data_IF_835637222481
#
_entry.id   IF_835637222481
#
_cell.length_a   1.000
_cell.length_b   1.000
_cell.length_c   1.000
_cell.angle_alpha   90.00
_cell.angle_beta   90.00
_cell.angle_gamma   90.00
#
_symmetry.space_group_name_H-M   'P 1'
#
loop_
_entity.id
_entity.type
_entity.pdbx_description
1 polymer ?
#
# COMPACT_ATOMS: atom_id res chain seq x y z
N UNK A 1 17.09 8.35 -3.64
CA UNK A 1 17.69 7.61 -5.16
C UNK A 1 17.55 6.21 -4.68
N UNK A 2 17.62 5.75 -2.84
CA UNK A 2 17.84 4.21 -2.76
C UNK A 2 15.88 4.19 -2.63
N UNK A 3 15.26 4.84 -2.05
CA UNK A 3 13.85 4.49 -1.43
C UNK A 3 13.29 3.99 -2.73
N UNK A 4 13.34 3.95 -4.12
CA UNK A 4 12.56 3.57 -5.21
C UNK A 4 13.47 2.37 -5.91
N UNK A 5 14.14 1.80 -4.94
CA UNK A 5 15.20 0.71 -5.03
C UNK A 5 14.17 -0.30 -4.35
N UNK A 6 14.59 0.35 -2.68
CA UNK A 6 14.09 -0.72 -2.01
C UNK A 6 12.35 -0.76 -1.94
N UNK A 7 11.22 -0.24 -2.70
CA UNK A 7 10.17 -0.44 -2.77
C UNK A 7 10.51 -1.56 -3.84
N UNK A 8 10.76 -0.85 -4.72
CA UNK A 8 10.80 -2.22 -6.49
C UNK A 8 11.37 -3.65 -5.26
N UNK A 9 12.31 -3.63 -4.82
CA UNK A 9 13.09 -5.17 -3.91
C UNK A 9 11.31 -5.86 -3.31
N UNK A 10 10.92 -4.79 -2.66
CA UNK A 10 9.75 -5.44 -1.64
C UNK A 10 8.78 -5.42 -2.36
N UNK A 11 8.42 -5.24 -3.66
CA UNK A 11 7.21 -5.59 -4.62
C UNK A 11 7.82 -6.93 -5.05
N UNK A 12 8.91 -7.37 -5.37
CA UNK A 12 9.65 -8.82 -5.88
C UNK A 12 9.09 -9.33 -5.27
N UNK A 13 9.85 -8.86 -3.61
CA UNK A 13 9.84 -10.22 -2.39
C UNK A 13 7.88 -10.79 -2.39
N UNK A 14 7.47 -9.44 -2.24
CA UNK A 14 5.73 -10.23 -2.51
C UNK A 14 5.11 -11.06 -3.33
N UNK A 15 5.65 -10.36 -4.53
CA UNK A 15 5.31 -11.24 -5.44
C UNK A 15 5.96 -12.94 -5.41
N UNK A 16 7.34 -13.07 -5.10
CA UNK A 16 7.66 -14.17 -5.00
C UNK A 16 6.87 -15.11 -3.93
N UNK A 17 6.67 -14.69 -2.92
CA UNK A 17 5.92 -14.92 -1.33
C UNK A 17 4.48 -15.66 -1.92
N UNK A 18 4.05 -14.46 -2.93
CA UNK A 18 1.98 -15.17 -3.18
C UNK A 18 2.34 -16.19 -4.18
N UNK A 19 3.19 -16.32 -5.10
CA UNK A 19 3.81 -16.91 -6.25
C UNK A 19 3.78 -18.11 -5.36
N UNK A 20 4.61 -18.48 -4.18
CA UNK A 20 5.31 -19.50 -3.38
C UNK A 20 3.76 -20.16 -2.71
N UNK A 21 2.62 -19.70 -2.91
CA UNK A 21 1.70 -19.53 -1.30
C UNK A 21 2.13 -19.72 -0.28
N UNK A 22 2.86 -18.65 0.28
CA UNK A 22 3.16 -18.41 1.37
C UNK A 22 1.78 -17.52 2.26
N UNK A 23 1.82 -18.19 3.34
CA UNK A 23 0.40 -17.78 4.36
C UNK A 23 1.09 -16.71 4.64
N UNK A 24 -0.53 -15.52 5.06
CA UNK A 24 -0.50 -14.23 5.27
C UNK A 24 0.42 -13.62 6.22
N UNK A 25 1.07 -14.81 7.70
CA UNK A 25 1.76 -14.43 8.42
C UNK A 25 3.09 -13.79 7.16
N UNK A 26 3.33 -14.44 6.35
CA UNK A 26 4.85 -13.69 5.56
C UNK A 26 4.10 -12.82 4.57
N UNK A 27 3.50 -12.32 4.24
CA UNK A 27 2.87 -11.54 2.90
C UNK A 27 2.53 -9.45 4.13
N UNK A 28 1.75 -10.48 5.07
CA UNK A 28 1.47 -8.90 6.05
C UNK A 28 2.83 -8.56 6.65
N UNK A 29 3.55 -8.88 7.33
CA UNK A 29 5.03 -7.83 7.26
C UNK A 29 5.65 -7.09 6.37
N UNK A 30 5.40 -7.48 5.06
CA UNK A 30 6.28 -6.54 3.61
C UNK A 30 4.91 -5.99 3.25
N UNK A 31 3.74 -6.49 3.41
CA UNK A 31 2.77 -5.03 2.95
C UNK A 31 2.74 -4.22 4.31
N UNK A 32 2.77 -4.12 5.23
CA UNK A 32 3.43 -3.27 6.57
C UNK A 32 3.63 -2.26 5.97
N UNK A 33 5.19 -3.19 5.98
CA UNK A 33 6.42 -2.11 5.36
C UNK A 33 6.29 -1.09 4.38
N UNK A 34 5.72 -1.56 3.78
CA UNK A 34 5.10 -0.83 1.94
C UNK A 34 4.82 0.64 2.64
N UNK A 35 3.48 0.21 3.19
CA UNK A 35 2.34 0.68 3.86
C UNK A 35 3.67 2.37 4.60
N UNK A 36 4.20 2.00 5.30
CA UNK A 36 5.23 2.91 5.74
C UNK A 36 6.28 3.77 4.83
N UNK A 37 6.63 3.36 4.21
CA UNK A 37 7.03 4.01 3.01
C UNK A 37 6.38 4.68 2.01
N UNK A 38 4.84 4.52 2.19
CA UNK A 38 3.87 5.13 1.70
C UNK A 38 3.33 6.43 1.77
N UNK A 39 3.78 6.22 3.52
CA UNK A 39 3.26 7.33 4.29
C UNK A 39 4.44 8.21 4.38
N UNK A 40 5.73 7.70 4.78
CA UNK A 40 6.95 8.63 4.42
C UNK A 40 6.75 9.78 2.99
N UNK A 41 6.42 9.12 2.39
CA UNK A 41 6.49 9.94 0.81
C UNK A 41 4.84 10.01 1.08
N UNK A 42 3.88 10.21 1.18
CA UNK A 42 2.83 11.00 1.29
C UNK A 42 2.51 12.48 2.11
N UNK A 43 3.50 12.34 3.45
CA UNK A 43 3.83 13.26 3.95
C UNK A 43 4.60 14.58 3.62
N UNK A 44 5.71 13.69 2.49
CA UNK A 44 6.70 14.98 1.64
C UNK A 44 6.33 15.15 0.58
N UNK A 45 5.51 14.55 -0.35
CA UNK A 45 5.17 14.74 -1.87
C UNK A 45 3.80 14.43 -2.44
N UNK A 46 3.00 13.76 -1.26
CA UNK A 46 2.00 13.00 -2.06
C UNK A 46 0.65 13.76 -2.14
N UNK A 47 0.76 14.84 -1.38
CA UNK A 47 -0.38 15.64 -2.13
C UNK A 47 -1.87 14.47 -1.39
N UNK A 48 -2.89 15.61 -1.67
CA UNK A 48 -4.40 14.65 -1.11
C UNK A 48 -4.07 13.28 -2.03
N UNK A 49 -3.75 13.06 -3.25
CA UNK A 49 -3.92 11.70 -3.17
C UNK A 49 -2.91 10.44 -2.80
N UNK A 50 -1.88 10.97 -2.11
CA UNK A 50 -1.05 10.33 -1.77
C UNK A 50 -1.88 9.93 -0.35
N UNK A 51 -2.43 10.92 0.20
CA UNK A 51 -2.98 10.78 1.63
C UNK A 51 -4.04 9.88 1.74
N UNK A 52 -5.09 9.65 0.51
CA UNK A 52 -6.27 9.01 0.49
C UNK A 52 -6.08 7.69 -0.03
N UNK A 53 -4.61 7.20 -0.83
CA UNK A 53 -4.46 6.07 -0.91
C UNK A 53 -3.66 5.30 0.35
N UNK A 54 -2.89 6.04 1.18
CA UNK A 54 -2.56 5.63 2.47
C UNK A 54 -3.32 5.32 3.22
N UNK A 55 -4.57 6.04 3.47
CA UNK A 55 -5.63 5.68 4.45
C UNK A 55 -6.65 4.64 3.65
N UNK A 56 -6.33 4.27 2.07
CA UNK A 56 -7.11 2.83 1.46
C UNK A 56 -6.53 1.56 2.51
N UNK A 57 -4.77 1.87 2.09
CA UNK A 57 -4.00 0.75 2.61
C UNK A 57 -4.28 0.39 4.03
N UNK A 58 -4.43 1.49 4.62
CA UNK A 58 -4.48 1.12 6.63
C UNK A 58 -5.21 0.95 6.35
N UNK A 59 -6.93 1.32 6.16
CA UNK A 59 -8.24 0.16 6.17
C UNK A 59 -7.82 -0.93 5.45
N UNK A 60 -7.41 -1.42 4.56
CA UNK A 60 -6.99 -2.58 4.14
C UNK A 60 -6.33 -4.03 5.07
N UNK A 61 -5.21 -3.36 5.66
CA UNK A 61 -4.74 -4.05 5.94
C UNK A 61 -5.21 -4.08 8.21
N UNK A 62 -6.18 -2.86 8.26
CA UNK A 62 -6.95 -3.23 9.45
C UNK A 62 -8.31 -4.00 9.11
N UNK A 63 -8.54 -5.03 8.21
CA UNK A 63 -9.42 -5.87 7.76
C UNK A 63 -10.33 -5.13 7.41
N UNK A 64 -10.90 -3.82 7.65
CA UNK A 64 -12.20 -2.74 7.19
C UNK A 64 -12.07 -3.12 5.91
N UNK A 65 -13.08 -2.78 5.47
CA UNK A 65 -13.19 -2.86 3.88
C UNK A 65 -12.90 -1.40 3.52
N UNK A 66 -11.82 -1.14 2.64
CA UNK A 66 -11.99 0.45 2.49
C UNK A 66 -12.88 1.52 2.54
N UNK A 67 -12.98 2.46 2.90
CA UNK A 67 -13.92 3.25 2.38
C UNK A 67 -13.20 3.88 0.92
N UNK A 68 -13.61 2.58 -0.29
CA UNK A 68 -13.58 2.92 -1.17
C UNK A 68 -14.33 4.52 -1.81
N UNK A 69 -13.78 5.51 -1.99
CA UNK A 69 -13.46 6.51 -3.35
C UNK A 69 -15.26 6.66 -3.26
N UNK A 70 -15.90 7.18 -2.54
CA UNK A 70 -17.48 6.89 -2.44
C UNK A 70 -17.84 8.05 -3.83
N UNK A 71 -17.72 7.70 -4.92
CA UNK A 71 -18.86 8.02 -6.03
C UNK A 71 -19.31 9.24 -6.62
N UNK A 72 -17.60 9.98 -6.60
CA UNK A 72 -17.72 11.74 -7.27
C UNK A 72 -16.98 11.42 -8.71
N UNK A 73 -17.10 10.20 -9.61
CA UNK A 73 -17.08 10.09 -10.99
C UNK A 73 -17.53 9.09 -11.62
N UNK A 74 -19.00 8.99 -11.58
CA UNK A 74 -19.97 8.77 -12.32
C UNK A 74 -21.08 9.91 -12.19
N UNK A 75 -20.84 11.05 -12.34
CA UNK A 75 -21.65 12.17 -13.06
C UNK A 75 -21.40 13.17 -13.34
N UNK A 76 -21.45 13.00 -15.34
CA UNK A 76 -21.35 14.57 -16.29
C UNK A 76 -21.25 14.22 -17.36
#
# INVERSE_FOLDING_TARGET
MDEARAVLERLERIEALDRSGAGRAALLPELRALLGEAEAWASTEGGDAGGDAVDGLRSALAGATPKALSHDMIAV
#
